data_IF_566902660251
#
_entry.id   IF_566902660251
#
_cell.length_a   1.000
_cell.length_b   1.000
_cell.length_c   1.000
_cell.angle_alpha   90.00
_cell.angle_beta   90.00
_cell.angle_gamma   90.00
#
_symmetry.space_group_name_H-M   'P 1'
#
loop_
_entity.id
_entity.type
_entity.pdbx_description
1 polymer ?
#
# COMPACT_ATOMS: atom_id res chain seq x y z
N UNK A 1 -12.68 -0.69 -10.91
CA UNK A 1 -13.15 -2.68 -10.56
C UNK A 1 -11.45 -3.28 -10.83
N UNK A 2 -11.43 -4.42 -10.49
CA UNK A 2 -10.56 -5.27 -10.57
C UNK A 2 -10.20 -6.67 -10.94
N UNK A 3 -10.16 -7.53 -11.67
CA UNK A 3 -9.59 -8.65 -11.73
C UNK A 3 -8.43 -9.54 -11.68
N UNK A 4 -7.85 -10.56 -11.57
CA UNK A 4 -7.31 -11.29 -12.28
C UNK A 4 -7.55 -11.40 -13.32
N UNK A 5 -5.62 -12.05 -14.07
CA UNK A 5 -5.83 -12.11 -15.80
C UNK A 5 -6.85 -13.43 -15.89
N UNK A 6 -7.65 -13.29 -16.73
CA UNK A 6 -8.68 -14.65 -17.04
C UNK A 6 -9.96 -14.59 -15.99
N UNK A 7 -9.91 -13.59 -15.01
CA UNK A 7 -10.73 -13.94 -13.90
C UNK A 7 -12.38 -13.02 -14.05
N UNK A 8 -13.09 -13.18 -13.26
CA UNK A 8 -14.88 -12.26 -13.16
C UNK A 8 -14.52 -11.06 -12.77
N UNK A 9 -15.08 -9.80 -13.56
CA UNK A 9 -14.53 -8.54 -12.76
C UNK A 9 -15.06 -8.15 -11.47
N UNK A 10 -14.48 -7.62 -10.36
CA UNK A 10 -15.34 -7.52 -9.13
C UNK A 10 -15.20 -5.86 -8.48
N UNK A 11 -16.04 -4.96 -8.74
CA UNK A 11 -15.86 -3.73 -7.59
C UNK A 11 -14.79 -3.93 -6.63
N UNK A 12 -14.54 -3.16 -6.59
CA UNK A 12 -13.10 -2.97 -5.66
C UNK A 12 -12.69 -1.11 -5.55
N UNK A 13 -12.60 -0.64 -3.75
CA UNK A 13 -12.29 0.67 -3.91
C UNK A 13 -11.10 0.09 -3.65
N UNK A 14 -9.84 1.17 -4.17
CA UNK A 14 -8.55 0.87 -4.60
C UNK A 14 -7.89 2.55 -4.18
N UNK A 15 -6.97 2.32 -3.33
CA UNK A 15 -5.95 3.36 -2.39
C UNK A 15 -4.64 2.60 -2.80
N UNK A 16 -4.19 4.05 -2.93
CA UNK A 16 -2.45 4.23 -3.21
C UNK A 16 -1.90 4.61 -2.38
N UNK A 17 -0.93 3.97 -1.95
CA UNK A 17 -0.51 4.95 -0.67
C UNK A 17 0.92 4.42 -0.35
N UNK A 18 2.41 5.19 -1.10
CA UNK A 18 3.41 4.97 -0.97
C UNK A 18 3.97 4.17 -2.83
N UNK A 19 4.42 2.94 -2.34
CA UNK A 19 4.62 1.62 -3.45
C UNK A 19 3.34 0.85 -3.08
N UNK A 20 2.16 0.83 -2.42
CA UNK A 20 1.49 -0.28 -2.08
C UNK A 20 0.11 0.47 -2.51
N UNK A 21 -0.37 -0.47 -3.60
CA UNK A 21 -2.13 -0.28 -3.80
C UNK A 21 -2.76 -1.39 -3.17
N UNK A 22 -3.39 -0.74 -2.07
CA UNK A 22 -4.57 -1.68 -1.48
C UNK A 22 -6.22 -1.79 -2.26
N UNK A 23 -6.35 -2.66 -1.87
CA UNK A 23 -7.76 -3.31 -2.25
C UNK A 23 -8.89 -3.38 -0.83
N UNK A 24 -9.93 -2.86 -1.32
CA UNK A 24 -11.25 -3.01 0.25
C UNK A 24 -12.54 -3.43 -1.04
N UNK A 25 -13.69 -3.68 0.09
CA UNK A 25 -14.91 -4.46 -0.50
C UNK A 25 -15.84 -3.01 -0.70
N UNK A 26 -15.49 -2.09 0.11
CA UNK A 26 -16.87 -0.83 0.26
C UNK A 26 -16.02 0.04 0.23
N UNK A 27 -16.10 1.07 0.04
CA UNK A 27 -15.65 3.28 0.20
C UNK A 27 -15.87 3.14 1.67
N UNK A 28 -16.69 2.64 2.42
CA UNK A 28 -16.94 2.92 3.69
C UNK A 28 -15.98 3.77 4.71
N UNK A 29 -15.91 4.86 4.46
CA UNK A 29 -15.46 6.29 5.59
C UNK A 29 -14.12 5.32 6.12
N UNK A 30 -12.64 6.21 5.47
CA UNK A 30 -11.35 5.77 6.06
C UNK A 30 -11.27 5.72 7.57
N UNK A 31 -11.59 4.24 8.44
CA UNK A 31 -11.26 4.34 9.95
C UNK A 31 -9.73 3.50 9.36
N UNK A 32 -9.09 4.11 10.61
CA UNK A 32 -7.47 3.74 11.12
C UNK A 32 -7.30 1.87 11.22
N UNK A 33 -8.58 1.62 11.52
CA UNK A 33 -8.53 -0.04 11.99
C UNK A 33 -9.28 -1.00 10.89
N UNK A 34 -9.07 -0.23 9.44
CA UNK A 34 -9.18 -1.29 8.86
C UNK A 34 -8.87 -2.23 7.88
N UNK A 35 -8.40 -3.48 7.83
CA UNK A 35 -7.48 -4.33 7.33
C UNK A 35 -8.30 -4.01 5.52
N UNK A 36 -7.21 -4.51 4.58
CA UNK A 36 -7.38 -4.02 3.17
C UNK A 36 -7.58 -5.69 2.93
N UNK A 37 -8.57 -5.78 2.25
CA UNK A 37 -9.05 -7.14 1.18
C UNK A 37 -7.50 -8.34 0.79
N UNK A 38 -6.27 -7.37 0.36
CA UNK A 38 -5.07 -7.86 0.23
C UNK A 38 -4.58 -6.24 -0.89
N UNK A 39 -3.08 -6.62 -0.75
CA UNK A 39 -2.08 -5.38 -0.75
C UNK A 39 -1.80 -6.00 -2.42
N UNK A 40 -1.39 -5.19 -2.89
CA UNK A 40 -0.25 -5.28 -4.05
C UNK A 40 1.23 -4.49 -3.83
N UNK A 41 2.30 -5.06 -3.91
CA UNK A 41 3.71 -3.70 -3.79
C UNK A 41 3.64 -3.73 -5.67
N UNK A 42 3.86 -2.05 -5.62
CA UNK A 42 4.07 -1.80 -7.20
C UNK A 42 5.80 -2.08 -7.38
N UNK A 43 6.39 -2.46 -6.35
CA UNK A 43 7.92 -2.72 -6.82
C UNK A 43 8.38 -3.00 -7.93
N UNK A 44 8.87 -2.64 -9.09
CA UNK A 44 9.24 -3.61 -10.14
C UNK A 44 8.54 -4.24 -10.91
N UNK A 45 7.14 -3.81 -10.53
CA UNK A 45 5.76 -3.95 -11.68
C UNK A 45 6.19 -2.81 -12.62
N UNK A 46 4.93 -3.82 -13.72
CA UNK A 46 4.93 -2.90 -14.98
C UNK A 46 3.13 -2.52 -15.31
N UNK A 47 3.30 -1.20 -15.55
CA UNK A 47 1.76 -0.42 -15.91
C UNK A 47 1.54 -0.54 -17.66
N UNK A 48 0.61 -1.04 -17.61
CA UNK A 48 0.42 -1.05 -19.62
C UNK A 48 -0.92 -0.70 -19.82
N UNK A 49 -1.14 -0.05 -20.72
CA UNK A 49 -2.66 0.59 -21.19
C UNK A 49 -2.91 -1.11 -22.26
N UNK A 50 -4.28 -1.25 -21.82
CA UNK A 50 -4.86 -2.04 -22.61
C UNK A 50 -6.29 -1.13 -23.36
N UNK A 51 -6.00 -2.26 -24.84
CA UNK A 51 -6.90 -1.48 -25.59
C UNK A 51 -8.49 -1.67 -24.92
N UNK A 52 -9.35 -0.14 -25.03
CA UNK A 52 -10.58 -0.15 -24.30
C UNK A 52 -11.71 -0.89 -24.46
N UNK A 53 -12.20 -1.71 -23.95
CA UNK A 53 -13.41 -2.94 -24.30
C UNK A 53 -14.86 -2.42 -24.12
N UNK A 54 -15.54 -2.32 -24.96
CA UNK A 54 -17.51 -2.47 -24.59
C UNK A 54 -17.79 -3.23 -23.39
N UNK A 55 -18.20 -3.05 -22.52
CA UNK A 55 -18.41 -3.76 -21.56
C UNK A 55 -19.86 -4.51 -21.89
N UNK A 56 -20.31 -5.55 -21.75
CA UNK A 56 -21.63 -6.40 -22.22
C UNK A 56 -22.81 -5.66 -21.61
N UNK A 57 -23.14 -4.59 -21.06
CA UNK A 57 -23.92 -3.38 -20.79
C UNK A 57 -24.15 -2.51 -21.46
N UNK A 58 -23.12 -2.21 -22.76
CA UNK A 58 -22.34 -0.96 -23.60
C UNK A 58 -22.03 -0.40 -23.00
N UNK A 59 -21.19 -0.44 -21.23
CA UNK A 59 -20.16 1.10 -20.73
C UNK A 59 -19.02 0.67 -21.39
N UNK A 60 -18.23 1.87 -21.67
CA UNK A 60 -16.63 1.72 -21.97
C UNK A 60 -15.88 1.21 -21.01
N UNK A 61 -15.17 0.41 -20.72
CA UNK A 61 -14.02 0.50 -19.83
C UNK A 61 -12.93 0.32 -20.20
N UNK A 62 -12.25 1.26 -19.38
CA UNK A 62 -10.87 1.61 -19.65
C UNK A 62 -9.86 0.97 -18.93
N UNK A 63 -9.62 -0.01 -19.55
CA UNK A 63 -8.79 -0.70 -18.72
C UNK A 63 -6.86 -1.02 -18.95
N UNK A 64 -6.87 -1.09 -17.88
CA UNK A 64 -5.14 -1.41 -17.52
C UNK A 64 -4.20 -2.26 -17.21
N UNK A 65 -3.34 -2.83 -17.40
CA UNK A 65 -3.06 -4.02 -16.79
C UNK A 65 -1.39 -3.63 -15.60
N UNK A 66 -1.56 -4.39 -14.52
CA UNK A 66 -0.34 -4.34 -13.76
C UNK A 66 0.07 -5.69 -13.45
N UNK A 67 1.34 -5.23 -14.31
CA UNK A 67 2.04 -6.90 -14.26
C UNK A 67 3.44 -6.57 -13.29
N UNK A 68 2.93 -8.10 -12.63
CA UNK A 68 4.44 -8.34 -11.04
C UNK A 68 5.14 -9.24 -11.81
N UNK A 69 6.39 -9.13 -11.70
CA UNK A 69 7.45 -9.67 -12.51
C UNK A 69 7.23 -11.48 -11.94
N UNK A 70 7.40 -11.65 -10.87
CA UNK A 70 7.24 -12.77 -10.49
C UNK A 70 5.89 -13.32 -9.90
N UNK A 71 4.82 -12.65 -10.25
CA UNK A 71 3.28 -12.80 -9.65
C UNK A 71 2.71 -12.78 -10.22
N UNK A 72 1.00 -12.73 -9.99
CA UNK A 72 -0.24 -12.38 -10.59
C UNK A 72 0.10 -11.01 -11.34
N UNK A 73 -0.73 -11.23 -12.83
CA UNK A 73 -1.03 -10.06 -13.06
C UNK A 73 -2.90 -9.74 -12.82
N UNK A 74 -2.55 -8.38 -12.40
CA UNK A 74 -3.99 -7.29 -11.89
C UNK A 74 -4.31 -7.01 -13.51
N UNK A 75 -5.57 -6.69 -13.47
CA UNK A 75 -6.31 -6.10 -14.40
C UNK A 75 -7.23 -5.25 -13.98
N UNK A 76 -7.04 -3.87 -14.66
CA UNK A 76 -7.88 -3.05 -13.48
C UNK A 76 -8.55 -2.07 -14.90
N UNK A 77 -10.09 -1.83 -14.02
CA UNK A 77 -10.55 -0.57 -15.40
C UNK A 77 -11.41 0.88 -14.69
N UNK A 78 -11.21 1.65 -14.84
CA UNK A 78 -11.68 2.90 -14.39
C UNK A 78 -13.34 3.20 -15.12
N UNK A 79 -14.09 3.91 -14.42
CA UNK A 79 -15.06 4.21 -15.15
C UNK A 79 -15.76 5.48 -16.19
N UNK A 80 -14.27 5.88 -15.97
CA UNK A 80 -14.09 7.49 -16.64
C UNK A 80 -13.03 7.73 -17.25
N UNK A 81 -12.64 8.34 -18.40
CA UNK A 81 -11.20 8.50 -19.50
C UNK A 81 -10.24 8.88 -18.28
N UNK A 82 -10.95 10.30 -17.23
CA UNK A 82 -10.03 11.38 -16.57
C UNK A 82 -9.74 9.77 -15.56
N UNK A 83 -10.75 9.42 -14.80
CA UNK A 83 -10.08 8.41 -13.63
C UNK A 83 -8.86 7.19 -14.40
N UNK A 84 -8.85 6.85 -15.43
CA UNK A 84 -8.38 6.06 -16.31
C UNK A 84 -6.80 6.93 -16.43
N UNK A 85 -6.19 8.32 -16.88
CA UNK A 85 -5.55 8.87 -16.67
C UNK A 85 -4.52 9.14 -15.63
N UNK A 86 -5.59 9.77 -14.65
CA UNK A 86 -5.09 10.02 -13.23
C UNK A 86 -4.25 8.42 -12.60
N UNK A 87 -4.97 7.13 -12.96
CA UNK A 87 -4.58 6.02 -12.03
C UNK A 87 -3.31 5.82 -12.56
N UNK A 88 -3.34 5.78 -14.01
CA UNK A 88 -1.95 5.30 -14.93
C UNK A 88 -0.72 6.43 -14.37
N UNK A 89 -1.23 7.43 -14.62
CA UNK A 89 -0.12 8.59 -14.36
C UNK A 89 0.58 8.36 -12.74
N UNK A 90 -0.09 7.85 -11.52
CA UNK A 90 -0.19 7.92 -10.40
C UNK A 90 0.62 6.27 -10.22
N UNK A 91 0.40 5.08 -10.79
CA UNK A 91 1.09 4.41 -10.88
C UNK A 91 2.30 4.07 -11.42
N UNK A 92 2.22 4.86 -12.67
CA UNK A 92 3.32 5.05 -13.47
C UNK A 92 4.65 5.42 -12.35
N UNK A 93 4.22 7.09 -11.91
CA UNK A 93 5.06 7.46 -10.67
C UNK A 93 5.54 6.13 -9.41
N UNK A 94 5.05 5.68 -8.96
CA UNK A 94 5.16 4.80 -7.93
C UNK A 94 6.11 3.61 -8.55
N UNK A 95 5.77 3.20 -9.59
CA UNK A 95 6.47 2.21 -10.18
C UNK A 95 8.29 2.49 -10.22
N UNK A 96 8.09 3.97 -11.37
CA UNK A 96 9.81 4.54 -11.43
C UNK A 96 10.20 5.06 -10.07
N UNK A 97 9.78 4.91 -8.77
CA UNK A 97 10.30 5.44 -7.35
C UNK A 97 10.61 6.68 -7.53
N UNK A 98 10.74 7.35 -6.34
CA UNK A 98 11.14 8.93 -6.52
C UNK A 98 12.45 9.38 -7.41
N UNK A 99 11.54 9.30 -8.96
CA UNK A 99 12.56 9.70 -9.64
C UNK A 99 12.74 11.40 -8.99
N UNK A 100 13.87 12.32 -8.51
CA UNK A 100 14.61 12.77 -7.76
C UNK A 100 13.68 14.18 -9.20
N UNK A 101 12.71 14.83 -9.26
CA UNK A 101 12.18 15.84 -10.24
C UNK A 101 13.01 16.71 -9.17
N UNK A 102 14.21 17.16 -9.80
CA UNK A 102 14.56 18.84 -10.14
C UNK A 102 13.56 19.49 -11.03
N UNK A 103 12.78 19.43 -10.46
CA UNK A 103 11.61 20.59 -12.01
C UNK A 103 12.44 21.74 -11.86
N UNK A 104 13.25 21.99 -12.90
CA UNK A 104 13.37 22.66 -13.57
C UNK A 104 12.53 23.03 -14.98
N UNK A 105 11.23 23.74 -14.19
CA UNK A 105 10.33 24.38 -15.55
C UNK A 105 11.08 25.21 -16.15
N UNK A 106 10.99 25.44 -17.16
CA UNK A 106 11.46 26.32 -18.35
C UNK A 106 10.17 27.06 -18.66
N UNK A 107 9.98 27.96 -18.36
CA UNK A 107 8.51 28.56 -19.00
C UNK A 107 9.50 29.19 -20.74
N UNK A 108 8.69 28.87 -21.67
CA UNK A 108 8.72 28.83 -22.83
C UNK A 108 8.39 30.43 -23.48
N UNK A 109 8.38 31.55 -23.02
CA UNK A 109 7.72 33.00 -23.68
C UNK A 109 9.15 33.62 -24.78
N UNK A 110 8.15 33.74 -25.97
CA UNK A 110 9.32 34.11 -27.22
C UNK A 110 8.98 35.74 -26.86
N UNK A 111 9.85 36.26 -26.96
CA UNK A 111 9.49 38.21 -27.10
C UNK A 111 10.55 38.35 -26.77
N UNK A 112 11.44 39.43 -28.13
CA UNK A 112 12.38 40.30 -28.50
C UNK A 112 12.20 41.51 -27.41
N UNK A 113 14.07 41.58 -26.85
CA UNK A 113 14.07 43.16 -26.16
C UNK A 113 15.75 43.06 -26.48
N UNK A 114 16.21 43.43 -27.29
CA UNK A 114 17.64 44.49 -27.53
C UNK A 114 17.55 44.83 -25.67
N UNK A 115 18.56 44.56 -25.45
CA UNK A 115 20.01 46.03 -24.72
C UNK A 115 21.37 45.57 -23.71
N UNK A 116 22.20 46.08 -24.48
CA UNK A 116 23.19 46.33 -23.17
C UNK A 116 23.90 45.17 -22.49
N UNK A 117 24.92 44.92 -22.58
CA UNK A 117 26.31 44.30 -21.71
C UNK A 117 26.17 45.43 -21.38
N UNK A 118 26.14 44.99 -19.86
CA UNK A 118 26.80 45.38 -18.89
C UNK A 118 27.35 44.43 -17.86
N UNK A 119 28.93 44.69 -18.17
CA UNK A 119 29.95 43.35 -17.10
C UNK A 119 29.26 43.43 -15.56
N UNK A 120 29.01 41.98 -15.18
CA UNK A 120 28.51 42.06 -13.63
C UNK A 120 29.86 42.30 -12.65
N UNK A 121 29.93 42.45 -11.45
CA UNK A 121 31.16 42.97 -10.65
C UNK A 121 30.86 41.49 -10.10
N UNK A 122 32.32 41.20 -10.24
CA UNK A 122 32.64 39.90 -9.51
C UNK A 122 32.67 40.00 -7.52
N UNK A 123 31.75 40.68 -7.01
CA UNK A 123 31.02 39.97 -5.48
C UNK A 123 29.93 39.58 -5.30
N UNK A 124 29.19 38.56 -6.06
CA UNK A 124 28.54 37.46 -5.62
C UNK A 124 28.11 36.24 -5.80
N UNK A 125 29.01 35.59 -6.60
CA UNK A 125 28.95 34.37 -7.21
C UNK A 125 29.08 33.31 -5.98
N UNK A 126 31.16 33.32 -5.12
CA UNK A 126 31.08 33.13 -4.38
C UNK A 126 30.53 33.14 -2.83
N UNK A 127 29.87 34.22 -2.93
CA UNK A 127 28.66 33.73 -1.35
C UNK A 127 27.46 33.41 -1.79
N UNK A 128 26.63 33.48 -3.30
CA UNK A 128 25.59 32.38 -3.71
C UNK A 128 26.22 31.09 -3.15
N UNK A 129 27.56 30.56 -3.64
CA UNK A 129 28.03 29.03 -3.57
C UNK A 129 27.62 28.60 -2.00
N UNK A 130 28.69 29.52 -1.18
CA UNK A 130 28.61 29.06 0.00
C UNK A 130 27.50 29.22 0.25
N UNK A 131 26.40 29.90 0.66
CA UNK A 131 25.07 29.97 0.93
C UNK A 131 24.48 28.41 0.78
N UNK A 132 24.57 28.71 -0.68
CA UNK A 132 24.20 27.17 -1.02
C UNK A 132 24.25 25.90 -0.38
N UNK A 133 26.09 25.98 -0.06
CA UNK A 133 26.48 24.61 0.64
C UNK A 133 26.17 24.75 1.97
N UNK A 134 25.98 25.32 2.39
CA UNK A 134 25.27 25.72 3.74
C UNK A 134 23.63 25.82 4.13
N UNK A 135 23.22 25.80 3.01
CA UNK A 135 21.82 25.47 2.79
C UNK A 135 21.68 23.60 2.29
N UNK A 136 22.52 23.09 1.64
CA UNK A 136 22.72 21.55 1.16
C UNK A 136 22.87 20.82 2.52
N UNK A 137 23.69 21.51 3.10
CA UNK A 137 24.31 20.80 4.55
C UNK A 137 23.18 20.68 5.92
N UNK A 138 22.07 22.15 6.08
CA UNK A 138 21.24 21.65 6.99
C UNK A 138 20.17 20.90 5.84
N UNK A 139 19.75 20.77 4.81
CA UNK A 139 19.07 19.64 4.50
C UNK A 139 19.25 18.44 4.06
N UNK A 140 20.67 17.78 4.32
CA UNK A 140 21.18 16.56 4.98
C UNK A 140 21.01 16.38 6.13
N UNK A 141 20.96 17.25 6.80
CA UNK A 141 21.49 17.05 8.30
C UNK A 141 19.79 16.77 8.94
N UNK A 142 18.68 17.50 8.10
CA UNK A 142 17.15 17.40 8.83
C UNK A 142 17.30 16.12 7.56
N UNK A 143 17.56 15.17 6.75
CA UNK A 143 16.91 14.02 6.28
C UNK A 143 17.98 13.19 7.21
N UNK A 144 19.23 13.33 7.87
CA UNK A 144 19.51 12.15 8.57
C UNK A 144 18.76 12.01 9.57
N UNK A 145 18.37 13.42 10.42
CA UNK A 145 17.06 13.25 11.64
C UNK A 145 15.45 12.79 11.40
N UNK A 146 15.50 12.63 10.41
CA UNK A 146 14.51 12.22 9.97
C UNK A 146 14.50 10.69 9.33
N UNK A 147 15.22 9.80 8.82
CA UNK A 147 15.54 8.87 8.73
C UNK A 147 15.61 8.15 9.88
N UNK A 148 16.69 8.88 10.90
CA UNK A 148 16.96 8.29 12.29
C UNK A 148 15.51 7.96 13.02
N UNK A 149 14.68 8.68 12.71
CA UNK A 149 13.42 9.11 13.66
C UNK A 149 12.60 7.73 12.93
N UNK A 150 11.90 7.82 11.24
CA UNK A 150 11.61 6.55 10.83
C UNK A 150 12.11 5.04 11.42
N UNK A 151 13.80 4.84 11.62
CA UNK A 151 14.18 4.03 11.94
C UNK A 151 13.95 3.28 13.36
N UNK A 152 13.52 4.29 14.14
CA UNK A 152 12.99 4.19 15.73
C UNK A 152 11.44 3.72 15.69
N UNK A 153 10.55 4.17 14.36
CA UNK A 153 9.53 4.08 14.47
C UNK A 153 9.64 2.55 13.72
N UNK A 154 9.80 2.39 12.61
CA UNK A 154 10.19 0.88 12.71
C UNK A 154 10.06 -0.10 13.57
N UNK A 155 11.52 0.19 14.06
CA UNK A 155 12.04 -0.92 15.40
C UNK A 155 10.89 -1.25 15.94
N UNK A 156 10.03 -0.07 16.89
CA UNK A 156 8.78 0.42 18.00
C UNK A 156 7.41 -0.54 17.13
N UNK A 157 7.25 -0.68 15.90
CA UNK A 157 6.18 -1.30 15.42
C UNK A 157 6.64 -2.37 14.79
N UNK A 158 7.79 -3.30 14.97
CA UNK A 158 8.09 -4.51 14.81
C UNK A 158 7.97 -5.52 16.27
N UNK A 159 8.42 -4.45 17.56
CA UNK A 159 8.17 -4.96 18.52
C UNK A 159 6.83 -5.03 19.39
N UNK A 160 5.80 -3.87 19.41
CA UNK A 160 4.01 -4.05 18.80
C UNK A 160 4.22 -4.89 18.43
N UNK A 161 4.31 -5.61 17.27
CA UNK A 161 3.98 -7.22 16.52
C UNK A 161 4.39 -8.14 17.10
N UNK A 162 5.39 -7.80 17.47
CA UNK A 162 5.71 -9.49 18.62
C UNK A 162 4.92 -9.75 19.63
N UNK A 163 4.41 -8.58 20.47
CA UNK A 163 4.27 -8.47 21.42
C UNK A 163 2.25 -9.28 21.28
N UNK A 164 1.54 -8.37 19.79
CA UNK A 164 0.65 -8.71 19.70
C UNK A 164 0.39 -10.31 19.22
N UNK A 165 1.53 -10.79 18.47
CA UNK A 165 1.91 -11.64 18.21
C UNK A 165 1.73 -12.82 19.17
N UNK A 166 2.20 -12.58 20.20
CA UNK A 166 2.49 -13.51 21.82
C UNK A 166 1.22 -13.57 22.29
N UNK A 167 0.27 -12.19 22.58
CA UNK A 167 -0.95 -12.10 22.85
C UNK A 167 -1.73 -12.84 22.28
N UNK A 168 -2.13 -12.80 21.21
CA UNK A 168 -2.56 -14.08 19.70
C UNK A 168 -2.36 -15.41 20.63
N UNK A 169 -1.03 -15.34 20.38
CA UNK A 169 -0.96 -16.67 21.06
C UNK A 169 -1.29 -17.88 21.38
N UNK A 170 -1.08 -16.59 22.93
CA UNK A 170 -1.69 -17.00 24.85
C UNK A 170 -3.07 -17.52 24.25
N UNK A 171 -3.98 -16.52 23.95
CA UNK A 171 -5.53 -16.56 23.36
C UNK A 171 -5.53 -17.98 22.72
N UNK A 172 -5.46 -17.66 21.78
CA UNK A 172 -5.05 -19.31 21.04
C UNK A 172 -4.99 -20.37 21.70
N UNK A 173 -4.31 -20.44 22.35
CA UNK A 173 -3.54 -21.96 23.46
C UNK A 173 -4.76 -21.90 24.72
N UNK A 174 -5.19 -21.12 25.28
CA UNK A 174 -6.02 -20.52 26.24
C UNK A 174 -7.41 -21.50 25.80
N UNK A 175 -7.71 -20.91 24.73
CA UNK A 175 -8.95 -21.50 24.21
C UNK A 175 -9.14 -22.37 23.66
N UNK A 176 -8.17 -23.27 22.96
CA UNK A 176 -7.63 -24.95 22.93
C UNK A 176 -7.77 -25.62 24.05
N UNK A 177 -7.32 -24.87 25.20
CA UNK A 177 -6.68 -25.92 26.30
C UNK A 177 -8.62 -25.98 27.01
N UNK A 178 -9.27 -25.08 27.05
CA UNK A 178 -10.63 -24.75 27.59
C UNK A 178 -11.51 -25.57 26.85
N UNK A 179 -11.52 -25.52 25.07
CA UNK A 179 -12.04 -26.86 24.23
C UNK A 179 -12.11 -28.42 24.76
N UNK A 180 -10.70 -28.46 25.28
CA UNK A 180 -9.62 -30.22 25.93
C UNK A 180 -10.43 -30.35 26.95
N UNK A 181 -10.49 -29.35 27.75
CA UNK A 181 -11.07 -29.44 29.36
C UNK A 181 -12.76 -29.79 29.44
N UNK A 182 -13.22 -29.13 28.69
CA UNK A 182 -14.50 -29.27 28.24
C UNK A 182 -14.80 -30.74 27.45
N UNK A 183 -14.45 -30.84 26.57
CA UNK A 183 -14.30 -32.67 25.69
C UNK A 183 -13.99 -33.48 26.74
N UNK A 184 -12.69 -33.49 27.49
CA UNK A 184 -12.54 -34.58 29.05
C UNK A 184 -13.81 -34.25 30.26
N UNK A 185 -14.51 -33.09 30.39
CA UNK A 185 -15.79 -33.42 31.21
C UNK A 185 -17.03 -34.28 30.51
N UNK A 186 -17.43 -33.54 29.10
CA UNK A 186 -17.99 -34.44 28.67
C UNK A 186 -18.01 -35.83 28.44
N UNK A 187 -16.76 -36.33 27.70
CA UNK A 187 -16.52 -37.73 27.73
C UNK A 187 -16.75 -38.41 29.37
N UNK A 188 -16.23 -37.95 30.31
CA UNK A 188 -16.73 -37.90 31.94
C UNK A 188 -18.38 -38.11 32.39
N UNK A 189 -18.78 -37.37 31.93
CA UNK A 189 -20.01 -37.95 32.12
C UNK A 189 -20.72 -38.46 31.56
N UNK A 190 -20.92 -39.00 30.26
CA UNK A 190 -21.35 -39.77 28.95
C UNK A 190 -20.73 -41.12 29.38
N UNK A 191 -19.43 -41.59 30.30
CA UNK A 191 -19.39 -42.73 30.82
C UNK A 191 -20.12 -42.65 32.57
N UNK A 192 -20.02 -41.95 33.26
CA UNK A 192 -20.73 -42.05 34.31
C UNK A 192 -22.15 -42.37 34.41
N UNK A 193 -22.81 -41.75 33.31
CA UNK A 193 -24.11 -41.78 32.78
C UNK A 193 -24.59 -43.56 32.57
N UNK A 194 -23.47 -44.79 31.89
CA UNK A 194 -23.23 -45.72 31.87
C UNK A 194 -23.39 -46.95 32.70
N UNK A 195 -23.03 -46.23 33.93
CA UNK A 195 -22.44 -47.25 35.56
C UNK A 195 -23.74 -47.90 35.96
N UNK A 196 -24.75 -47.32 35.75
CA UNK A 196 -25.91 -47.57 36.93
C UNK A 196 -26.99 -47.96 36.16
N UNK A 197 -27.33 -49.37 35.37
CA UNK A 197 -27.78 -50.05 35.20
C UNK A 197 -27.18 -51.77 35.17
N UNK A 198 -27.31 -52.01 36.34
CA UNK A 198 -27.20 -53.39 36.85
C UNK A 198 -27.81 -52.85 38.44
N UNK A 199 -29.01 -54.00 39.24
CA UNK A 199 -29.40 -54.94 39.38
C UNK A 199 -30.83 -54.74 39.58
N UNK A 200 -32.15 -55.64 39.45
CA UNK A 200 -32.48 -56.75 39.70
C UNK A 200 -33.53 -57.04 38.93
N UNK A 201 -33.48 -58.94 38.63
CA UNK A 201 -34.58 -58.93 38.17
C UNK A 201 -34.97 -60.34 38.92
N UNK A 202 -36.27 -60.50 39.97
CA UNK A 202 -36.61 -61.33 40.71
C UNK A 202 -38.58 -61.13 40.54
#
# INVERSE_FOLDING_TARGET
GGKREGGKWNRRYFELYGDLLMYFHTEQSHSPARQPNGLVCLHGCSVSERPVRAAADGALRFEFALSHPIGDSLVLAAETKSQFHAWMEALQCCVQGPVGHTSEQKPSVRENAKCETRPPTNVSVDEAIRAAKQETLSIEGAIQRETEACAMAEERLRDARLRLGLRRGLLRWRQRNLEASFGAWRSARIQGARGTREVDAF
#
